data_IF_195564844628
#
_entry.id   IF_195564844628
#
_cell.length_a   1.000
_cell.length_b   1.000
_cell.length_c   1.000
_cell.angle_alpha   90.00
_cell.angle_beta   90.00
_cell.angle_gamma   90.00
#
_symmetry.space_group_name_H-M   'P 1'
#
loop_
_entity.id
_entity.type
_entity.pdbx_description
1 polymer ?
#
# COMPACT_ATOMS: atom_id res chain seq x y z
N UNK A 1 -8.04 24.15 -14.45
CA UNK A 1 -9.01 23.24 -14.51
C UNK A 1 -8.34 22.39 -15.41
N UNK A 2 -7.93 21.28 -14.88
CA UNK A 2 -7.27 20.10 -16.04
C UNK A 2 -7.12 18.98 -15.62
N UNK A 3 -8.76 18.22 -15.98
CA UNK A 3 -9.49 16.92 -15.12
C UNK A 3 -8.24 15.37 -15.83
N UNK A 4 -8.03 15.19 -14.72
CA UNK A 4 -8.31 13.69 -15.00
C UNK A 4 -7.32 13.16 -16.29
N UNK A 5 -5.84 13.07 -15.93
CA UNK A 5 -5.11 11.79 -16.77
C UNK A 5 -5.30 10.60 -16.16
N UNK A 6 -6.56 9.87 -16.65
CA UNK A 6 -6.73 8.81 -16.68
C UNK A 6 -5.44 7.88 -16.59
N UNK A 7 -4.59 7.54 -16.12
CA UNK A 7 -3.32 6.73 -15.47
C UNK A 7 -4.17 5.31 -16.51
N UNK A 8 -3.36 4.47 -17.57
CA UNK A 8 -4.02 3.39 -18.05
C UNK A 8 -4.30 2.23 -16.54
N UNK A 9 -5.28 2.04 -16.44
CA UNK A 9 -5.43 0.74 -15.08
C UNK A 9 -4.79 -0.74 -15.63
N UNK A 10 -3.84 -0.63 -16.13
CA UNK A 10 -3.55 -1.93 -16.86
C UNK A 10 -2.05 -2.38 -17.11
N UNK A 11 -1.11 -1.89 -16.18
CA UNK A 11 0.04 -3.01 -16.03
C UNK A 11 -0.29 -4.19 -15.22
N UNK A 12 -0.74 -5.27 -16.59
CA UNK A 12 -0.35 -6.91 -15.65
C UNK A 12 0.83 -6.34 -15.50
N UNK A 13 0.73 -6.23 -13.80
CA UNK A 13 2.16 -6.81 -12.87
C UNK A 13 2.72 -7.85 -12.30
N UNK A 14 3.57 -8.41 -13.23
CA UNK A 14 4.26 -9.71 -12.39
C UNK A 14 4.46 -9.39 -11.06
N UNK A 15 3.41 -10.06 -10.07
CA UNK A 15 3.40 -9.28 -8.61
C UNK A 15 5.11 -9.68 -8.02
N UNK A 16 5.22 -9.05 -7.24
CA UNK A 16 6.60 -9.04 -6.11
C UNK A 16 6.26 -10.24 -5.64
N UNK A 17 6.96 -11.27 -5.42
CA UNK A 17 6.86 -13.22 -5.05
C UNK A 17 7.09 -12.86 -3.46
N UNK A 18 6.32 -12.31 -2.96
CA UNK A 18 6.19 -12.23 -1.55
C UNK A 18 6.19 -13.41 -0.96
N UNK A 19 7.05 -14.77 -0.61
CA UNK A 19 6.88 -16.28 -0.36
C UNK A 19 7.25 -16.36 0.84
N UNK A 20 7.83 -15.35 2.11
CA UNK A 20 8.04 -15.74 3.47
C UNK A 20 7.75 -14.54 4.23
N UNK A 21 7.18 -14.70 5.53
CA UNK A 21 7.05 -13.69 6.96
C UNK A 21 8.40 -13.09 6.63
N UNK A 22 9.25 -13.33 6.91
CA UNK A 22 10.62 -12.11 7.00
C UNK A 22 10.48 -11.02 5.77
N UNK A 23 9.68 -11.33 4.60
CA UNK A 23 10.21 -10.74 3.43
C UNK A 23 9.03 -9.13 3.51
N UNK A 24 7.80 -10.25 3.60
CA UNK A 24 6.27 -9.04 4.03
C UNK A 24 6.46 -7.82 5.69
N UNK A 25 7.39 -8.56 7.09
CA UNK A 25 7.94 -7.99 7.21
C UNK A 25 9.02 -6.68 7.18
N UNK A 26 10.14 -7.10 6.16
CA UNK A 26 10.94 -6.06 6.02
C UNK A 26 10.11 -4.84 5.11
N UNK A 27 8.92 -5.71 4.11
CA UNK A 27 8.18 -4.83 3.46
C UNK A 27 7.54 -3.97 4.37
N UNK A 28 6.58 -4.17 5.21
CA UNK A 28 5.95 -3.38 6.15
C UNK A 28 6.94 -2.35 6.88
N UNK A 29 8.32 -2.69 7.21
CA UNK A 29 9.03 -1.71 8.16
C UNK A 29 9.48 -0.26 6.94
N UNK A 30 10.03 -1.51 5.84
CA UNK A 30 10.25 -0.11 4.32
C UNK A 30 9.30 0.85 4.30
N UNK A 31 7.89 0.53 4.01
CA UNK A 31 6.85 1.17 4.03
C UNK A 31 6.42 2.08 5.30
N UNK A 32 7.35 1.90 6.72
CA UNK A 32 7.28 2.51 7.65
C UNK A 32 8.10 3.79 7.40
N UNK A 33 9.43 3.60 6.79
CA UNK A 33 10.62 4.56 6.61
C UNK A 33 10.59 6.23 6.26
N UNK A 34 10.94 6.89 7.52
CA UNK A 34 10.73 7.88 7.40
C UNK A 34 11.95 8.79 5.71
N UNK A 35 12.85 7.65 5.27
CA UNK A 35 13.26 8.05 3.88
C UNK A 35 12.70 7.54 2.82
N UNK A 36 12.39 8.90 1.85
CA UNK A 36 11.51 8.31 0.73
C UNK A 36 12.38 7.88 -0.13
N UNK A 37 13.91 7.51 0.17
CA UNK A 37 14.79 6.70 -1.02
C UNK A 37 14.11 5.36 -1.10
N UNK A 38 13.66 4.78 0.25
CA UNK A 38 13.60 3.54 0.96
C UNK A 38 11.89 3.12 0.81
N UNK A 39 11.23 4.54 1.17
CA UNK A 39 9.63 4.37 0.81
C UNK A 39 8.80 4.29 -0.18
N UNK A 40 9.49 5.19 -1.06
CA UNK A 40 9.15 5.02 -2.31
C UNK A 40 9.06 3.63 -3.97
N UNK A 41 10.44 2.87 -3.08
CA UNK A 41 10.06 1.37 -3.96
C UNK A 41 9.21 1.03 -3.34
N UNK A 42 9.63 0.82 -1.44
CA UNK A 42 8.26 0.02 -0.95
C UNK A 42 7.02 0.07 -0.80
N UNK A 43 6.34 1.26 -1.25
CA UNK A 43 5.13 1.59 -1.49
C UNK A 43 4.86 1.13 -2.97
N UNK A 44 5.42 0.92 -3.58
CA UNK A 44 5.16 0.61 -5.41
C UNK A 44 5.27 -1.04 -4.68
N UNK A 45 6.27 -1.35 -4.23
CA UNK A 45 5.97 -2.98 -4.03
C UNK A 45 4.81 -3.44 -3.04
N UNK A 46 4.67 -2.73 -2.30
CA UNK A 46 3.09 -2.98 -1.48
C UNK A 46 1.81 -2.94 -2.64
N UNK A 47 2.04 -1.88 -3.24
CA UNK A 47 1.02 -1.88 -4.04
C UNK A 47 0.54 -3.14 -5.14
N UNK A 48 1.88 -3.41 -5.61
CA UNK A 48 1.85 -4.78 -6.49
C UNK A 48 1.30 -6.17 -5.94
N UNK A 49 2.00 -5.96 -4.83
CA UNK A 49 2.13 -7.15 -3.78
C UNK A 49 0.56 -7.14 -3.33
N UNK A 50 -0.26 -6.14 -3.11
CA UNK A 50 -1.74 -5.65 -3.08
C UNK A 50 -2.69 -6.10 -4.01
N UNK A 51 -1.68 -6.14 -5.15
CA UNK A 51 -2.72 -6.46 -6.71
C UNK A 51 -3.09 -7.35 -7.32
N UNK A 52 -2.39 -8.50 -6.49
CA UNK A 52 -2.61 -10.09 -6.88
C UNK A 52 -3.88 -11.00 -6.34
N UNK A 53 -4.40 -11.34 -7.13
CA UNK A 53 -5.65 -12.37 -6.85
C UNK A 53 -5.59 -12.96 -5.11
N UNK A 54 -4.65 -13.47 -4.69
CA UNK A 54 -4.42 -13.97 -3.25
C UNK A 54 -3.49 -13.57 -2.53
N UNK A 55 -3.41 -12.36 -1.75
CA UNK A 55 -2.34 -11.67 -0.63
C UNK A 55 -2.26 -12.76 0.12
N UNK A 56 -0.93 -13.19 0.58
CA UNK A 56 -0.56 -13.93 1.79
C UNK A 56 0.35 -12.92 2.84
N UNK A 57 -0.25 -13.36 3.98
CA UNK A 57 0.10 -12.47 5.24
C UNK A 57 -0.03 -11.04 4.70
N UNK A 58 -1.01 -10.84 4.96
CA UNK A 58 -1.96 -9.49 4.92
C UNK A 58 -1.82 -9.02 6.67
N UNK A 59 -2.25 -10.02 7.45
CA UNK A 59 -2.40 -9.79 8.85
C UNK A 59 -0.95 -9.56 9.53
N UNK A 60 0.03 -10.36 9.23
CA UNK A 60 1.72 -9.68 9.38
C UNK A 60 2.01 -8.37 9.19
N UNK A 61 0.95 -8.26 7.91
CA UNK A 61 1.15 -6.66 7.47
C UNK A 61 0.47 -5.84 8.49
N UNK A 62 -0.74 -6.01 8.07
CA UNK A 62 -1.66 -4.96 9.59
C UNK A 62 -1.19 -4.84 10.84
N UNK A 63 -1.12 -5.66 11.45
CA UNK A 63 -0.11 -5.88 12.68
C UNK A 63 1.03 -4.62 13.29
N UNK A 64 1.51 -4.30 12.31
CA UNK A 64 2.25 -3.35 11.85
C UNK A 64 2.00 -1.89 11.82
N UNK A 65 0.67 -1.54 11.99
CA UNK A 65 0.16 -0.51 11.64
C UNK A 65 0.98 0.45 10.71
N UNK A 66 0.81 -0.40 9.64
CA UNK A 66 1.07 0.45 8.31
C UNK A 66 0.79 1.69 8.09
N UNK A 67 -1.18 1.52 8.26
CA UNK A 67 -2.11 2.20 7.60
C UNK A 67 -1.82 3.23 7.59
N UNK A 68 -1.38 3.86 9.54
CA UNK A 68 -1.34 4.63 9.91
C UNK A 68 0.37 6.07 9.13
N UNK A 69 1.07 4.96 8.75
CA UNK A 69 2.38 5.53 8.05
C UNK A 69 2.17 5.90 6.43
N UNK A 70 0.88 5.18 6.26
CA UNK A 70 0.71 5.30 4.56
C UNK A 70 -0.01 6.81 4.49
N UNK A 71 -0.83 6.80 5.64
CA UNK A 71 -2.42 8.07 5.59
C UNK A 71 -1.45 9.39 5.47
N UNK A 72 -0.49 9.00 6.46
CA UNK A 72 0.60 10.78 6.41
C UNK A 72 0.64 11.18 5.05
N UNK A 73 1.17 10.27 4.29
CA UNK A 73 1.88 10.42 2.94
C UNK A 73 0.86 10.31 1.41
N UNK A 74 -0.65 10.95 2.16
CA UNK A 74 -1.39 11.93 1.45
C UNK A 74 -1.47 13.46 1.32
N UNK A 75 -0.97 14.14 2.01
CA UNK A 75 -0.92 15.15 2.07
C UNK A 75 -0.82 15.64 0.88
N UNK A 76 -1.24 16.90 0.78
CA UNK A 76 -1.34 17.90 -0.28
C UNK A 76 0.37 18.64 -0.72
N UNK A 77 1.39 17.81 -0.10
CA UNK A 77 2.96 18.40 -0.05
C UNK A 77 3.70 17.46 -0.65
N UNK A 78 2.88 16.13 -0.42
CA UNK A 78 3.41 14.77 -1.42
C UNK A 78 3.55 14.71 -2.74
N UNK A 79 4.45 14.18 -2.98
CA UNK A 79 4.45 14.03 -4.50
C UNK A 79 3.56 12.87 -5.15
N UNK A 80 2.99 13.23 -6.52
CA UNK A 80 1.74 12.54 -7.08
C UNK A 80 2.03 11.03 -7.43
N UNK A 81 3.12 10.39 -7.59
CA UNK A 81 3.59 9.24 -7.57
C UNK A 81 3.12 8.41 -5.95
N UNK A 82 3.65 9.03 -5.34
CA UNK A 82 3.47 8.82 -3.66
C UNK A 82 2.00 8.36 -3.81
N UNK A 83 1.09 9.74 -3.31
CA UNK A 83 0.19 10.01 -3.24
C UNK A 83 -0.61 8.59 -3.84
N UNK A 84 -0.65 8.57 -5.07
CA UNK A 84 -1.10 7.57 -6.49
C UNK A 84 -0.95 6.04 -5.40
N UNK A 85 0.31 5.62 -5.54
CA UNK A 85 0.64 4.17 -4.62
C UNK A 85 0.00 3.97 -3.46
N UNK A 86 0.01 4.91 -2.40
CA UNK A 86 -0.30 5.06 -1.27
C UNK A 86 -2.10 4.68 -1.18
N UNK A 87 -2.97 5.55 -2.16
CA UNK A 87 -4.19 5.47 -2.30
C UNK A 87 -4.78 4.19 -2.78
N UNK A 88 -3.73 4.02 -3.63
CA UNK A 88 -3.56 1.78 -4.46
C UNK A 88 -3.78 1.46 -3.22
N UNK A 89 -3.17 1.41 -2.53
CA UNK A 89 -2.52 0.33 -1.53
C UNK A 89 -3.68 0.23 -0.83
N UNK A 90 -4.56 1.59 -0.11
CA UNK A 90 -5.15 1.42 0.70
C UNK A 90 -6.77 1.38 0.40
N UNK A 91 -7.04 1.06 -1.13
CA UNK A 91 -8.15 0.92 -1.64
C UNK A 91 -7.96 -0.87 -1.86
N UNK A 92 -6.55 -1.13 -2.09
CA UNK A 92 -6.84 -2.67 -2.23
C UNK A 92 -6.49 -3.52 -0.45
N UNK A 93 -6.14 -2.71 0.50
CA UNK A 93 -6.75 -3.58 1.83
C UNK A 93 -8.04 -2.98 2.43
N UNK A 94 -8.96 -2.11 1.94
CA UNK A 94 -10.15 -1.87 2.32
C UNK A 94 -10.77 -3.07 1.33
N UNK A 95 -10.84 -3.43 -0.40
CA UNK A 95 -11.24 -4.24 -0.69
C UNK A 95 -11.20 -5.93 -0.03
N UNK A 96 -10.17 -5.79 1.30
CA UNK A 96 -10.09 -7.32 1.87
C UNK A 96 -11.43 -7.89 2.42
N UNK A 97 -10.92 -8.83 2.98
CA UNK A 97 -12.29 -9.31 4.02
C UNK A 97 -12.97 -8.53 4.58
N UNK A 98 -14.09 -8.64 5.79
CA UNK A 98 -14.72 -7.91 5.87
C UNK A 98 -13.77 -7.24 7.53
N UNK A 99 -12.97 -8.56 7.85
CA UNK A 99 -12.04 -7.91 8.80
C UNK A 99 -11.04 -6.78 8.59
N UNK A 100 -10.66 -6.99 7.28
CA UNK A 100 -9.67 -5.81 6.84
C UNK A 100 -10.20 -4.54 6.39
N UNK A 101 -11.62 -4.46 6.46
CA UNK A 101 -12.28 -3.29 6.28
C UNK A 101 -12.97 -2.86 7.75
N UNK A 102 -13.07 -3.78 8.64
CA UNK A 102 -13.26 -3.16 9.76
C UNK A 102 -12.13 -2.46 10.50
N UNK A 103 -10.53 -2.98 10.45
CA UNK A 103 -9.43 -2.58 11.06
C UNK A 103 -9.37 -1.75 10.38
N UNK A 104 -9.22 -0.88 8.81
CA UNK A 104 -9.55 0.55 8.08
C UNK A 104 -10.46 1.31 9.07
N UNK A 105 -11.88 1.08 9.15
CA UNK A 105 -12.80 2.05 9.77
C UNK A 105 -12.50 2.19 11.49
N UNK A 106 -11.46 1.65 11.95
CA UNK A 106 -10.75 1.54 13.41
C UNK A 106 -9.60 2.60 13.22
N UNK A 107 -9.01 2.47 12.49
CA UNK A 107 -7.60 2.97 12.20
C UNK A 107 -7.71 4.98 11.56
N UNK A 108 -9.45 5.00 11.54
CA UNK A 108 -9.79 6.43 10.97
C UNK A 108 -10.08 6.64 9.75
N UNK A 109 -9.99 5.64 8.93
CA UNK A 109 -10.34 5.76 7.20
C UNK A 109 -11.88 6.37 7.11
#
# INVERSE_FOLDING_TARGET
KKRNQIIPLVEKTEGTTITTVEQIIKLANDCSSPELEIFRPAIMNLRLYLSVEKVHFIDELLSRNIVDSLIKHLSPSDSGDIKYNVAWALTNIASGSTEHTAFLLKEGM
#
